data_IF_543055164976
#
_entry.id   IF_543055164976
#
_cell.length_a   1.000
_cell.length_b   1.000
_cell.length_c   1.000
_cell.angle_alpha   90.00
_cell.angle_beta   90.00
_cell.angle_gamma   90.00
#
_symmetry.space_group_name_H-M   'P 1'
#
loop_
_entity.id
_entity.type
_entity.pdbx_description
1 polymer ?
#
# COMPACT_ATOMS: atom_id res chain seq x y z
N UNK A 1 8.32 -2.82 24.49
CA UNK A 1 8.47 -1.78 22.67
C UNK A 1 8.73 -2.98 21.80
N UNK A 2 7.85 -2.84 20.77
CA UNK A 2 7.91 -3.55 19.52
C UNK A 2 8.68 -2.83 18.87
N UNK A 3 9.09 -3.43 17.92
CA UNK A 3 10.01 -2.74 16.47
C UNK A 3 10.07 -3.37 15.94
N UNK A 4 9.56 -3.36 14.71
CA UNK A 4 9.89 -4.41 13.34
C UNK A 4 10.92 -3.18 12.46
N UNK A 5 11.60 -3.86 11.75
CA UNK A 5 12.15 -3.59 10.31
C UNK A 5 11.64 -4.21 8.98
N UNK A 6 11.93 -3.90 7.88
CA UNK A 6 11.48 -4.25 6.42
C UNK A 6 11.97 -5.49 6.48
N UNK A 7 13.18 -5.75 7.08
CA UNK A 7 13.75 -6.88 6.76
C UNK A 7 14.25 -8.02 7.48
N UNK A 8 12.98 -7.81 8.98
CA UNK A 8 13.03 -8.59 9.84
C UNK A 8 12.42 -9.85 9.32
N UNK A 9 12.35 -11.41 9.11
CA UNK A 9 11.95 -12.24 9.35
C UNK A 9 10.61 -12.53 9.54
N UNK A 10 10.01 -11.93 10.28
CA UNK A 10 8.13 -11.59 11.12
C UNK A 10 7.84 -10.79 9.87
N UNK A 11 8.33 -10.09 9.20
CA UNK A 11 8.12 -9.65 7.72
C UNK A 11 8.24 -9.98 6.66
N UNK A 12 9.59 -10.49 6.11
CA UNK A 12 9.50 -11.34 5.04
C UNK A 12 8.81 -12.10 5.08
N UNK A 13 8.24 -13.05 5.96
CA UNK A 13 7.60 -13.88 6.06
C UNK A 13 6.16 -13.91 5.35
N UNK A 14 5.80 -12.48 5.66
CA UNK A 14 4.18 -12.28 5.09
C UNK A 14 3.86 -11.86 4.02
N UNK A 15 5.00 -11.97 2.91
CA UNK A 15 5.59 -11.41 1.09
C UNK A 15 4.04 -12.15 0.72
N UNK A 16 3.55 -11.58 -0.26
CA UNK A 16 2.53 -12.14 -0.90
C UNK A 16 2.54 -11.11 -2.19
N UNK A 17 1.60 -11.34 -3.21
CA UNK A 17 1.01 -10.83 -4.41
C UNK A 17 -0.17 -10.12 -4.06
N UNK A 18 0.20 -8.65 -4.32
CA UNK A 18 -1.72 -7.73 -3.58
C UNK A 18 -2.22 -6.79 -5.03
N UNK A 19 -3.34 -7.73 -5.36
CA UNK A 19 -3.87 -6.71 -6.45
C UNK A 19 -3.08 -6.80 -7.85
N UNK A 20 -2.46 -8.25 -8.05
CA UNK A 20 -2.39 -8.40 -9.23
C UNK A 20 -0.67 -8.03 -9.93
N UNK A 21 -0.50 -6.81 -9.30
CA UNK A 21 0.83 -6.56 -9.50
C UNK A 21 1.86 -6.24 -8.55
N UNK A 22 1.40 -5.64 -7.10
CA UNK A 22 2.40 -5.25 -6.17
C UNK A 22 2.80 -6.36 -5.45
N UNK A 23 3.80 -6.38 -4.82
CA UNK A 23 4.97 -6.92 -3.65
C UNK A 23 4.57 -6.52 -2.83
N UNK A 24 3.88 -7.24 -1.43
CA UNK A 24 3.54 -6.32 -0.25
C UNK A 24 3.99 -7.43 1.04
N UNK A 25 4.35 -6.88 2.09
CA UNK A 25 4.72 -7.36 3.66
C UNK A 25 4.23 -6.39 4.34
N UNK A 26 3.95 -7.28 4.99
CA UNK A 26 3.01 -6.87 6.68
C UNK A 26 4.27 -6.21 7.62
N UNK A 27 4.22 -5.19 7.77
CA UNK A 27 5.63 -4.66 8.87
C UNK A 27 4.58 -4.69 10.28
N UNK A 28 3.50 -4.18 10.47
CA UNK A 28 2.78 -4.30 11.19
C UNK A 28 1.33 -4.71 11.30
N UNK A 29 0.80 -5.62 12.05
CA UNK A 29 -0.67 -6.35 11.86
C UNK A 29 -1.06 -6.88 12.58
N UNK A 30 -2.40 -7.45 12.67
CA UNK A 30 -3.34 -8.22 14.05
C UNK A 30 -2.37 -8.90 14.83
N UNK A 31 -1.23 -9.22 14.30
CA UNK A 31 -0.17 -10.10 15.49
C UNK A 31 -0.24 -9.35 16.31
N UNK A 32 0.07 -7.99 16.77
CA UNK A 32 0.51 -6.61 17.38
C UNK A 32 -0.90 -6.16 17.73
N UNK A 33 -1.33 -5.31 16.28
CA UNK A 33 -1.74 -4.35 16.56
C UNK A 33 -3.52 -4.67 17.02
N UNK A 34 -4.18 -3.48 17.74
CA UNK A 34 -5.36 -3.82 18.70
C UNK A 34 -6.28 -3.08 17.53
N UNK A 35 -6.12 -1.36 17.20
CA UNK A 35 -6.98 -0.24 16.82
C UNK A 35 -6.85 0.00 15.24
N UNK A 36 -5.35 -0.74 14.89
CA UNK A 36 -5.02 -0.03 13.37
C UNK A 36 -4.88 -1.53 12.98
N UNK A 37 -5.21 -1.96 11.49
CA UNK A 37 -5.80 -2.86 11.39
C UNK A 37 -4.14 -3.02 10.64
N UNK A 38 -3.33 -2.38 9.61
CA UNK A 38 -1.61 -3.31 9.41
C UNK A 38 -1.29 -1.73 9.34
N UNK A 39 0.09 -1.63 8.74
CA UNK A 39 1.03 -1.09 8.48
C UNK A 39 1.76 -1.86 7.12
N UNK A 40 1.87 -1.87 6.27
CA UNK A 40 2.45 -2.89 4.53
C UNK A 40 3.30 -1.78 4.26
N UNK A 41 4.58 -2.41 3.57
CA UNK A 41 4.86 -1.69 2.49
C UNK A 41 4.58 -2.75 1.14
N UNK A 42 4.44 -1.50 0.15
CA UNK A 42 4.30 -2.78 -1.24
C UNK A 42 5.18 -2.13 -2.36
N UNK A 43 5.58 -2.62 -3.09
CA UNK A 43 6.24 -2.19 -4.43
C UNK A 43 6.01 -2.77 -5.26
N UNK A 44 5.91 -1.61 -6.36
CA UNK A 44 5.35 -1.93 -8.00
C UNK A 44 6.48 -1.90 -8.62
N UNK A 45 6.74 -2.91 -9.68
CA UNK A 45 7.95 -2.68 -10.79
C UNK A 45 7.16 -1.65 -11.50
N UNK A 46 8.04 -1.36 -12.82
CA UNK A 46 7.86 -0.32 -13.90
C UNK A 46 6.78 -1.33 -14.49
N UNK A 47 5.67 -0.63 -14.81
CA UNK A 47 4.59 -1.46 -15.73
C UNK A 47 3.43 -1.95 -14.76
N UNK A 48 3.95 -2.37 -13.48
CA UNK A 48 2.84 -2.69 -12.66
C UNK A 48 1.83 -2.08 -12.33
N UNK A 49 0.79 -2.63 -11.21
CA UNK A 49 -0.30 -1.91 -10.79
C UNK A 49 -0.84 -2.70 -10.31
N UNK A 50 -1.60 -1.80 -8.95
CA UNK A 50 -2.54 -2.88 -8.03
C UNK A 50 -3.68 -2.07 -8.73
N UNK A 51 -4.37 -3.23 -9.15
CA UNK A 51 -5.19 -3.09 -9.67
C UNK A 51 -6.76 -2.70 -9.18
N UNK A 52 -7.41 -2.24 -9.52
CA UNK A 52 -8.87 -1.31 -9.36
C UNK A 52 -9.44 -2.09 -8.42
N UNK A 53 -9.55 -2.21 -6.94
CA UNK A 53 -10.49 -2.43 -6.25
C UNK A 53 -11.00 -1.74 -4.84
N UNK A 54 -11.87 -2.37 -4.25
CA UNK A 54 -12.67 -2.01 -3.48
C UNK A 54 -12.69 -2.33 -1.83
N UNK A 55 -12.46 -2.00 -0.97
CA UNK A 55 -12.01 -2.35 0.47
C UNK A 55 -13.08 -1.97 1.54
N UNK A 56 -13.52 -2.21 2.61
CA UNK A 56 -14.01 -2.35 3.46
C UNK A 56 -13.49 -1.36 5.07
N UNK A 57 -11.86 -1.28 4.43
CA UNK A 57 -11.03 -0.25 5.41
C UNK A 57 -11.08 1.11 5.06
N UNK A 58 -10.85 1.98 5.52
CA UNK A 58 -9.94 3.63 5.34
C UNK A 58 -8.94 3.32 5.19
N UNK A 59 -7.71 3.31 3.86
CA UNK A 59 -6.68 3.37 4.13
C UNK A 59 -5.94 4.89 4.05
N UNK A 60 -4.48 4.79 3.97
CA UNK A 60 -3.46 5.79 3.44
C UNK A 60 -2.63 5.08 2.55
N UNK A 61 -2.07 5.51 1.03
CA UNK A 61 -0.88 5.20 0.58
C UNK A 61 0.12 6.40 0.82
N UNK A 62 0.92 6.06 0.93
CA UNK A 62 2.33 6.88 1.15
C UNK A 62 3.51 6.95 0.07
N UNK A 63 3.63 7.62 -0.74
CA UNK A 63 5.16 7.11 -1.35
C UNK A 63 6.39 7.41 -0.67
N UNK A 64 6.86 6.19 -0.66
CA UNK A 64 8.37 6.68 0.00
C UNK A 64 9.26 6.71 -1.53
N UNK A 65 9.38 6.33 -2.58
CA UNK A 65 10.42 6.58 -3.69
C UNK A 65 9.73 5.83 -5.04
N UNK A 66 10.14 6.46 -6.24
CA UNK A 66 9.19 6.30 -7.51
C UNK A 66 8.42 7.03 -7.13
N UNK A 67 7.37 6.67 -8.26
CA UNK A 67 6.31 7.69 -8.50
C UNK A 67 5.14 6.85 -9.35
N UNK A 68 3.91 6.95 -9.44
CA UNK A 68 2.45 6.25 -9.96
C UNK A 68 1.50 7.46 -10.53
N UNK A 69 0.45 6.68 -11.06
CA UNK A 69 -0.52 7.33 -10.98
C UNK A 69 -1.59 7.31 -11.04
N UNK A 70 -2.24 7.28 -9.23
CA UNK A 70 -3.06 7.06 -8.38
C UNK A 70 -4.41 7.70 -8.77
N UNK A 71 -5.72 6.87 -8.67
CA UNK A 71 -7.14 6.81 -8.62
C UNK A 71 -7.66 5.90 -7.74
N UNK A 72 -9.14 7.08 -7.16
CA UNK A 72 -9.57 6.94 -6.01
C UNK A 72 -10.90 7.51 -6.63
N UNK A 73 -11.68 6.61 -7.08
CA UNK A 73 -13.42 6.55 -7.61
C UNK A 73 -12.97 7.18 -8.90
N UNK A 74 -13.46 8.70 -9.45
CA UNK A 74 -13.28 9.25 -10.43
C UNK A 74 -11.73 10.35 -11.05
N UNK A 75 -11.03 10.63 -10.29
CA UNK A 75 -9.75 11.09 -9.86
C UNK A 75 -8.57 10.22 -9.61
N UNK A 76 -8.09 10.73 -11.13
CA UNK A 76 -6.21 9.93 -11.15
C UNK A 76 -5.72 11.47 -11.02
N UNK A 77 -4.65 11.22 -10.51
CA UNK A 77 -3.69 11.82 -10.08
C UNK A 77 -2.18 11.32 -10.55
N UNK A 78 -0.81 11.94 -10.94
CA UNK A 78 0.39 11.28 -10.38
C UNK A 78 1.10 11.89 -9.17
N UNK A 79 1.63 10.69 -8.25
CA UNK A 79 1.93 10.98 -7.15
C UNK A 79 3.13 10.46 -7.11
N UNK A 80 3.81 10.84 -6.30
CA UNK A 80 5.55 10.79 -5.91
C UNK A 80 6.03 10.94 -4.64
N UNK A 81 7.34 10.68 -4.29
CA UNK A 81 7.76 10.57 -3.11
C UNK A 81 7.13 11.73 -1.96
N UNK A 82 6.66 11.31 -1.21
CA UNK A 82 6.34 12.28 0.26
C UNK A 82 4.43 12.80 0.18
N UNK A 83 4.31 11.89 -1.03
CA UNK A 83 2.14 12.20 -1.14
C UNK A 83 1.90 11.09 -0.44
N UNK A 84 0.51 11.59 0.01
CA UNK A 84 -0.25 10.75 0.79
C UNK A 84 -1.67 10.80 0.25
N UNK A 85 -2.00 9.47 -0.07
CA UNK A 85 -3.31 9.32 -0.72
C UNK A 85 -4.38 9.14 0.44
N UNK A 86 -5.21 9.45 0.50
CA UNK A 86 -6.56 9.36 1.54
C UNK A 86 -7.47 8.14 0.89
N UNK A 87 -7.81 7.35 1.08
CA UNK A 87 -8.75 6.20 0.27
C UNK A 87 -10.16 6.58 1.70
N UNK A 88 -11.40 6.31 1.10
CA UNK A 88 -12.06 6.73 1.88
C UNK A 88 -12.92 4.43 1.77
N UNK A 89 -13.29 4.52 2.92
CA UNK A 89 -14.09 3.33 3.06
C UNK A 89 -14.92 3.11 1.48
N UNK A 90 -14.73 1.93 0.94
CA UNK A 90 -15.92 1.34 -0.18
C UNK A 90 -15.63 2.17 -1.64
N UNK A 91 -14.59 3.05 -1.14
CA UNK A 91 -13.78 3.78 -2.92
C UNK A 91 -13.46 2.84 -3.54
N UNK A 92 -13.26 2.98 -4.77
CA UNK A 92 -12.33 1.92 -5.74
C UNK A 92 -11.36 3.07 -5.85
N UNK A 93 -10.08 2.14 -5.94
CA UNK A 93 -8.86 2.64 -5.91
C UNK A 93 -7.93 2.22 -7.01
N UNK A 94 -6.52 2.07 -7.24
CA UNK A 94 -5.82 1.95 -8.09
C UNK A 94 -4.57 2.38 -8.33
N UNK A 95 -3.32 1.90 -8.11
CA UNK A 95 -2.03 2.17 -8.68
C UNK A 95 -1.27 1.71 -9.49
N UNK A 96 -0.71 2.70 -10.66
CA UNK A 96 -0.26 2.03 -11.55
C UNK A 96 1.27 2.88 -11.54
N UNK A 97 2.43 1.97 -11.64
CA UNK A 97 3.12 2.38 -11.91
C UNK A 97 3.92 2.99 -13.23
N UNK A 98 3.68 4.18 -13.82
CA UNK A 98 3.96 4.90 -14.76
C UNK A 98 5.34 4.88 -15.08
N UNK A 99 6.14 4.71 -14.63
CA UNK A 99 7.76 5.32 -14.26
C UNK A 99 8.39 4.35 -14.98
N UNK A 100 9.90 4.69 -15.02
CA UNK A 100 11.19 3.50 -14.71
C UNK A 100 11.61 3.13 -13.52
N UNK A 101 10.99 3.34 -12.69
CA UNK A 101 12.24 3.26 -11.08
C UNK A 101 10.45 2.06 -10.60
N UNK A 102 11.09 1.38 -9.55
CA UNK A 102 10.03 0.61 -8.48
C UNK A 102 9.38 2.20 -7.69
N UNK A 103 7.95 1.69 -8.12
CA UNK A 103 7.19 2.71 -6.92
C UNK A 103 7.20 2.10 -5.58
N UNK A 104 7.75 2.34 -4.41
CA UNK A 104 7.49 2.30 -3.23
C UNK A 104 6.32 2.46 -2.32
N UNK A 105 5.43 2.12 -1.78
CA UNK A 105 4.12 2.55 -1.04
C UNK A 105 4.06 2.13 0.68
N UNK A 106 4.33 2.93 1.39
CA UNK A 106 3.55 2.72 2.59
C UNK A 106 1.88 2.42 2.87
N UNK A 107 1.27 1.56 3.40
CA UNK A 107 -0.02 1.39 3.18
C UNK A 107 -0.74 1.16 4.52
N UNK A 108 -1.03 2.28 4.80
CA UNK A 108 -2.21 1.62 6.19
C UNK A 108 -3.40 1.58 6.70
N UNK A 109 -3.77 0.82 6.97
CA UNK A 109 -5.29 0.69 6.81
C UNK A 109 -6.20 0.36 8.11
N UNK A 110 -7.44 0.59 8.43
CA UNK A 110 -8.22 0.53 9.11
C UNK A 110 -8.23 -1.08 9.92
N UNK A 111 -8.88 -0.65 10.85
CA UNK A 111 -9.29 -2.52 11.90
C UNK A 111 -10.61 -2.87 11.18
N UNK A 112 -11.35 -2.34 10.68
CA UNK A 112 -12.81 -2.77 10.54
C UNK A 112 -13.30 -3.87 9.62
N UNK A 113 -12.16 -4.59 9.19
CA UNK A 113 -12.65 -5.46 8.29
C UNK A 113 -12.58 -7.22 8.59
#
# INVERSE_FOLDING_TARGET
>A
MIVRHVNDKEVLDTTYLAHGGAIAQMILDRRILKEIGFLAIARLAPGKEIEGHIDPMEEIYFVLSGSGEMRVDDETRQVGPGDATWIPVGSLHALKNNGDEDCVILVVASSNW
#
